data_IF_237286992679
#
_entry.id   IF_237286992679
#
_cell.length_a   1.000
_cell.length_b   1.000
_cell.length_c   1.000
_cell.angle_alpha   90.00
_cell.angle_beta   90.00
_cell.angle_gamma   90.00
#
_symmetry.space_group_name_H-M   'P 1'
#
loop_
_entity.id
_entity.type
_entity.pdbx_description
1 polymer ?
#
# COMPACT_ATOMS: atom_id res chain seq x y z
N UNK A 1 20.00 4.56 -16.08
CA UNK A 1 20.05 5.66 -15.11
C UNK A 1 18.56 5.37 -14.37
N UNK A 2 18.51 5.05 -12.80
CA UNK A 2 17.47 5.07 -12.07
C UNK A 2 17.16 6.51 -11.85
N UNK A 3 16.29 6.97 -12.35
CA UNK A 3 15.96 8.49 -11.68
C UNK A 3 14.47 8.33 -10.39
N UNK A 4 15.63 8.62 -9.58
CA UNK A 4 14.80 8.98 -7.85
C UNK A 4 13.81 10.17 -7.99
N UNK A 5 12.79 10.01 -7.53
CA UNK A 5 11.88 10.75 -7.36
C UNK A 5 12.34 11.22 -5.67
N UNK A 6 11.81 12.17 -5.69
CA UNK A 6 12.42 12.37 -4.04
C UNK A 6 11.19 13.66 -4.32
N UNK A 7 10.41 13.60 -2.70
CA UNK A 7 9.65 14.53 -1.78
C UNK A 7 10.37 15.28 -1.32
N UNK A 8 10.88 16.66 -1.51
CA UNK A 8 10.83 17.10 0.13
C UNK A 8 9.75 17.50 0.53
N UNK A 9 9.51 17.30 1.84
CA UNK A 9 8.52 17.09 3.12
C UNK A 9 9.06 17.73 4.26
N UNK A 10 8.65 19.12 4.47
CA UNK A 10 8.96 19.87 5.55
C UNK A 10 10.59 20.11 5.58
N UNK A 11 11.42 19.76 4.84
CA UNK A 11 12.63 19.62 5.07
C UNK A 11 13.58 18.20 4.67
N UNK A 12 12.70 17.17 4.45
CA UNK A 12 13.04 15.67 4.65
C UNK A 12 13.32 15.77 3.29
N UNK A 13 14.04 14.90 2.72
CA UNK A 13 13.78 13.95 1.51
C UNK A 13 13.99 12.90 1.53
N UNK A 14 12.36 12.47 1.12
CA UNK A 14 11.52 11.53 0.98
C UNK A 14 11.51 10.83 -0.50
N UNK A 15 12.42 9.59 -0.67
CA UNK A 15 12.80 8.45 -1.82
C UNK A 15 11.33 8.04 -1.97
N UNK A 16 10.82 8.23 -3.35
CA UNK A 16 9.38 7.85 -3.21
C UNK A 16 9.64 6.62 -4.35
N UNK A 17 10.67 6.58 -5.13
CA UNK A 17 10.72 5.42 -6.55
C UNK A 17 11.95 4.65 -6.27
N UNK A 18 12.67 4.75 -4.39
CA UNK A 18 13.55 3.17 -4.22
C UNK A 18 12.85 2.94 -3.09
N UNK A 19 12.11 2.03 -3.32
CA UNK A 19 11.80 1.27 -1.95
C UNK A 19 12.98 0.04 -1.77
N UNK A 20 13.58 0.00 -1.27
CA UNK A 20 13.97 -1.19 -1.54
C UNK A 20 13.52 -2.84 -1.62
N UNK A 21 14.02 -3.73 -1.69
CA UNK A 21 13.15 -5.01 -2.20
C UNK A 21 12.26 -5.44 -0.98
N UNK A 22 11.42 -4.67 -0.25
CA UNK A 22 10.93 -4.47 1.50
C UNK A 22 9.36 -5.13 0.82
N UNK A 23 8.73 -5.92 2.05
CA UNK A 23 7.40 -5.98 2.15
C UNK A 23 6.65 -5.33 1.95
N UNK A 24 5.55 -5.44 1.90
CA UNK A 24 4.27 -4.25 2.08
C UNK A 24 3.99 -4.27 3.62
N UNK A 25 4.29 -4.65 4.46
CA UNK A 25 4.50 -4.57 6.40
C UNK A 25 5.12 -3.28 6.10
N UNK A 26 6.70 -3.58 5.56
CA UNK A 26 7.63 -3.04 5.75
C UNK A 26 8.19 -1.66 5.47
N UNK A 27 7.37 -1.37 4.44
CA UNK A 27 6.77 -0.18 3.26
C UNK A 27 5.26 0.59 4.32
N UNK A 28 4.72 -0.08 4.80
CA UNK A 28 3.02 0.56 5.03
C UNK A 28 3.17 0.96 5.91
N UNK A 29 4.43 0.91 7.27
CA UNK A 29 4.24 2.25 7.93
C UNK A 29 4.81 3.39 7.74
N UNK A 30 5.58 3.54 6.38
CA UNK A 30 5.90 4.72 5.40
C UNK A 30 5.02 5.73 4.99
N UNK A 31 4.14 5.31 3.99
CA UNK A 31 2.75 5.43 3.78
C UNK A 31 2.04 7.16 4.25
N UNK A 32 2.17 8.00 3.71
CA UNK A 32 1.11 9.43 4.58
C UNK A 32 0.10 9.02 4.41
N UNK A 33 -0.69 8.25 3.57
CA UNK A 33 -2.33 7.97 3.50
C UNK A 33 -2.28 6.21 2.88
N UNK A 34 -3.44 5.76 3.72
CA UNK A 34 -3.66 4.34 3.10
C UNK A 34 -5.42 4.68 3.28
N UNK A 35 -5.85 4.46 2.08
CA UNK A 35 -7.76 4.87 1.74
C UNK A 35 -7.94 3.38 0.59
N UNK A 36 -9.23 3.25 1.11
CA UNK A 36 -10.36 2.19 0.10
C UNK A 36 -11.15 3.40 -0.95
N UNK A 37 -11.23 2.90 -2.16
CA UNK A 37 -12.02 3.59 -2.27
C UNK A 37 -12.06 3.15 -4.30
N UNK A 38 -13.46 3.95 -5.21
CA UNK A 38 -13.49 3.65 -6.38
C UNK A 38 -13.61 4.69 -7.10
N UNK A 39 -12.55 4.22 -8.69
CA UNK A 39 -12.85 5.53 -9.42
C UNK A 39 -14.13 6.39 -10.14
N UNK A 40 -13.96 7.21 -9.82
CA UNK A 40 -15.11 8.02 -9.80
C UNK A 40 -15.26 9.14 -11.47
N UNK A 41 -14.43 9.28 -12.05
CA UNK A 41 -14.41 10.04 -13.09
C UNK A 41 -13.29 9.46 -13.94
N UNK A 42 -13.36 10.58 -15.40
CA UNK A 42 -11.98 10.14 -16.00
C UNK A 42 -11.11 9.96 -15.48
N UNK A 43 -9.73 9.89 -16.10
CA UNK A 43 -8.40 9.77 -15.89
C UNK A 43 -8.01 10.85 -16.66
N UNK A 44 -7.52 11.97 -16.36
CA UNK A 44 -6.48 12.85 -16.82
C UNK A 44 -4.82 12.24 -16.84
N UNK A 45 -4.66 12.39 -18.28
CA UNK A 45 -2.83 12.45 -18.43
C UNK A 45 -2.30 13.99 -18.59
N UNK A 46 -1.60 14.00 -17.75
CA UNK A 46 -0.53 15.33 -17.82
C UNK A 46 0.99 14.57 -17.59
N UNK A 47 1.84 15.43 -18.12
CA UNK A 47 3.64 15.63 -17.85
C UNK A 47 3.32 16.42 -16.52
N UNK A 48 4.08 16.46 -15.54
CA UNK A 48 4.76 17.05 -14.44
C UNK A 48 6.00 17.08 -14.01
N UNK A 49 6.49 18.36 -13.91
CA UNK A 49 7.80 18.73 -13.87
C UNK A 49 7.82 18.47 -11.80
N UNK A 50 8.77 17.33 -11.43
CA UNK A 50 8.89 17.42 -10.25
C UNK A 50 10.24 17.40 -10.16
N UNK A 51 11.13 18.38 -9.29
CA UNK A 51 12.18 18.55 -9.08
C UNK A 51 13.22 18.95 -9.88
N UNK A 52 12.32 19.47 -11.03
CA UNK A 52 13.42 19.64 -12.28
C UNK A 52 13.83 18.05 -13.57
N UNK A 53 12.63 17.17 -13.33
CA UNK A 53 12.60 15.96 -14.06
C UNK A 53 10.90 15.85 -14.28
N UNK A 54 11.15 15.66 -15.66
CA UNK A 54 9.49 15.74 -16.16
C UNK A 54 8.92 14.18 -15.98
N UNK A 55 8.44 14.08 -15.44
CA UNK A 55 6.92 12.96 -15.11
C UNK A 55 5.63 12.81 -16.15
N UNK A 56 5.39 11.49 -16.46
CA UNK A 56 4.09 11.13 -16.78
C UNK A 56 3.80 10.76 -15.74
N UNK A 57 2.10 11.64 -15.64
CA UNK A 57 1.26 11.46 -14.37
C UNK A 57 0.01 11.03 -15.26
N UNK A 58 -0.74 10.04 -14.24
CA UNK A 58 -2.09 9.58 -14.54
C UNK A 58 -3.02 10.36 -13.28
N UNK A 59 -3.75 11.32 -14.02
CA UNK A 59 -4.14 12.00 -12.30
C UNK A 59 -5.45 10.86 -12.27
N UNK A 60 -6.40 10.27 -11.34
CA UNK A 60 -6.93 9.18 -11.24
C UNK A 60 -8.66 9.93 -10.44
N UNK A 61 -9.32 9.95 -10.51
CA UNK A 61 -10.41 10.60 -9.34
C UNK A 61 -11.22 9.81 -8.67
N UNK A 62 -10.75 9.59 -7.20
CA UNK A 62 -11.14 8.30 -6.23
C UNK A 62 -12.01 9.01 -5.53
N UNK A 63 -13.54 8.31 -5.52
CA UNK A 63 -14.34 8.08 -4.78
C UNK A 63 -13.94 7.40 -3.13
N UNK A 64 -13.72 8.16 -1.95
CA UNK A 64 -13.28 7.44 -1.22
C UNK A 64 -14.28 7.04 0.14
N UNK A 65 -14.32 5.54 0.33
CA UNK A 65 -14.66 4.55 1.14
C UNK A 65 -14.41 4.45 2.67
N UNK A 66 -13.10 4.55 2.63
CA UNK A 66 -12.57 4.29 4.23
C UNK A 66 -11.12 4.80 4.20
N UNK A 67 -10.65 5.07 5.04
CA UNK A 67 -9.79 5.73 5.78
C UNK A 67 -9.10 5.55 6.56
N UNK A 68 -7.79 4.95 6.42
CA UNK A 68 -6.59 3.70 7.47
C UNK A 68 -6.11 4.84 8.02
N UNK A 69 -5.10 5.37 6.73
CA UNK A 69 -4.41 6.62 7.47
C UNK A 69 -4.37 7.75 6.78
N UNK A 70 -4.05 8.68 7.18
CA UNK A 70 -3.77 9.95 6.34
C UNK A 70 -4.69 10.96 6.04
N UNK A 71 -4.69 12.52 5.76
CA UNK A 71 -5.13 13.68 5.79
C UNK A 71 -6.71 13.40 4.76
N UNK A 72 -6.72 12.80 4.09
CA UNK A 72 -7.84 12.67 3.18
C UNK A 72 -9.26 12.01 3.60
N UNK A 73 -10.66 12.09 3.62
CA UNK A 73 -11.62 12.34 4.21
C UNK A 73 -12.41 11.62 3.44
N UNK A 74 -13.30 10.43 3.97
CA UNK A 74 -14.72 9.48 3.70
C UNK A 74 -15.37 10.24 2.86
N UNK A 75 -16.19 10.14 2.14
CA UNK A 75 -17.10 10.09 1.43
C UNK A 75 -16.57 11.29 0.58
N UNK A 76 -15.71 12.03 0.48
CA UNK A 76 -14.79 12.68 -1.05
C UNK A 76 -14.50 11.88 -1.76
N UNK A 77 -14.05 12.74 -2.96
CA UNK A 77 -13.60 12.73 -4.32
C UNK A 77 -12.07 13.14 -4.15
N UNK A 78 -11.02 12.25 -4.21
CA UNK A 78 -9.85 13.21 -4.17
C UNK A 78 -9.16 12.48 -5.32
N UNK A 79 -8.18 13.49 -6.20
CA UNK A 79 -7.00 12.96 -7.11
C UNK A 79 -5.84 12.59 -6.70
N UNK A 80 -5.30 11.43 -7.03
CA UNK A 80 -4.97 11.07 -7.00
C UNK A 80 -3.99 11.04 -8.00
N UNK A 81 -2.28 11.06 -8.13
CA UNK A 81 -1.24 11.22 -9.27
C UNK A 81 -0.52 10.07 -9.13
N UNK A 82 -0.84 8.89 -9.95
CA UNK A 82 -0.12 8.14 -10.36
C UNK A 82 1.04 8.36 -11.38
N UNK A 83 2.33 7.81 -11.20
CA UNK A 83 3.66 8.11 -11.87
C UNK A 83 3.44 7.23 -12.99
N UNK A 84 3.30 7.29 -13.96
CA UNK A 84 3.19 6.20 -15.32
C UNK A 84 4.71 5.60 -16.01
N UNK A 85 5.44 6.86 -15.82
CA UNK A 85 6.92 6.29 -16.50
C UNK A 85 7.95 5.58 -16.12
N UNK A 86 8.95 4.96 -16.77
CA UNK A 86 9.95 3.57 -16.64
C UNK A 86 10.30 3.35 -14.99
N UNK A 87 10.47 4.51 -14.78
CA UNK A 87 11.36 5.44 -13.63
C UNK A 87 10.79 4.72 -12.26
N UNK A 88 9.59 5.22 -12.50
CA UNK A 88 9.03 5.04 -10.95
C UNK A 88 7.78 5.03 -11.14
N UNK A 89 6.68 4.36 -12.44
CA UNK A 89 5.48 4.38 -12.38
C UNK A 89 4.86 2.87 -12.37
N UNK A 90 3.63 3.25 -11.55
CA UNK A 90 3.02 2.43 -11.61
C UNK A 90 2.84 0.98 -12.52
N UNK A 91 2.69 0.14 -12.61
CA UNK A 91 2.42 -1.19 -13.29
C UNK A 91 0.54 -0.15 -13.48
N UNK A 92 0.39 -0.64 -14.95
CA UNK A 92 -1.15 -0.23 -15.33
C UNK A 92 -1.65 -1.26 -14.71
N UNK A 93 -1.76 -2.29 -14.14
CA UNK A 93 -3.08 -2.95 -13.53
C UNK A 93 -3.06 -2.62 -12.22
N UNK A 94 -2.06 -1.76 -11.32
CA UNK A 94 -2.41 -0.85 -10.48
C UNK A 94 -3.17 0.29 -10.39
N UNK A 95 -3.77 0.85 -11.63
CA UNK A 95 -3.94 1.61 -11.75
C UNK A 95 -6.03 1.50 -11.95
N UNK A 96 -6.80 1.74 -11.03
CA UNK A 96 -7.90 1.84 -10.62
C UNK A 96 -8.89 1.95 -11.60
N UNK A 97 -9.53 0.35 -12.10
CA UNK A 97 -10.63 0.89 -13.21
C UNK A 97 -11.74 0.90 -12.74
N UNK A 98 -12.75 1.29 -13.53
CA UNK A 98 -14.29 0.83 -13.07
C UNK A 98 -14.94 0.09 -12.41
N UNK A 99 -15.91 0.20 -11.55
CA UNK A 99 -16.54 -0.45 -10.43
C UNK A 99 -15.70 -1.47 -9.78
N UNK A 100 -14.41 -1.26 -9.66
CA UNK A 100 -13.56 -1.73 -8.57
C UNK A 100 -13.38 -1.01 -7.25
N UNK A 101 -13.02 -1.49 -6.03
CA UNK A 101 -12.85 -0.86 -5.20
C UNK A 101 -11.08 -1.39 -5.07
N UNK A 102 -10.35 -0.43 -4.59
CA UNK A 102 -8.91 -0.57 -4.36
C UNK A 102 -8.57 0.07 -3.38
N UNK A 103 -7.81 -0.89 -2.67
CA UNK A 103 -6.65 0.20 -1.50
C UNK A 103 -5.42 0.64 -2.04
N UNK A 104 -5.70 1.55 -2.42
CA UNK A 104 -4.49 2.79 -2.19
C UNK A 104 -3.74 2.98 -1.23
N UNK A 105 -2.46 3.10 -1.09
CA UNK A 105 -1.13 3.48 -0.60
C UNK A 105 -0.82 4.52 -1.26
N UNK A 106 0.26 5.57 -0.63
CA UNK A 106 0.80 6.41 -1.20
C UNK A 106 1.25 7.45 -0.27
N UNK A 107 2.28 8.72 -1.07
CA UNK A 107 2.93 9.65 -0.43
C UNK A 107 1.92 10.97 -0.42
N UNK A 108 2.15 11.78 0.10
CA UNK A 108 1.52 13.44 0.29
C UNK A 108 2.83 14.38 0.02
N UNK A 109 2.73 15.14 -0.97
CA UNK A 109 4.16 16.11 -1.52
C UNK A 109 3.12 17.31 -0.64
N UNK A 110 3.99 17.53 0.73
CA UNK A 110 3.91 18.78 1.24
C UNK A 110 4.74 20.29 0.80
N UNK A 111 4.47 20.95 0.09
CA UNK A 111 5.18 22.02 -0.69
C UNK A 111 5.98 22.85 0.66
N UNK A 112 7.40 23.38 0.73
CA UNK A 112 7.34 24.17 1.57
C UNK A 112 7.36 25.43 0.82
N UNK A 113 6.21 26.57 1.20
CA UNK A 113 6.66 27.47 1.16
C UNK A 113 5.46 28.76 1.89
N UNK A 114 5.83 29.43 2.55
CA UNK A 114 5.51 31.07 3.10
C UNK A 114 4.28 30.89 2.08
N UNK A 115 3.26 30.90 1.83
CA UNK A 115 1.73 31.65 1.50
C UNK A 115 1.15 30.98 0.44
N UNK A 116 1.39 29.30 0.22
CA UNK A 116 0.27 28.59 -0.84
C UNK A 116 -0.48 28.34 0.13
N UNK A 117 -1.94 28.16 -0.54
CA UNK A 117 -3.02 27.98 0.18
C UNK A 117 -2.77 26.98 1.00
N UNK A 118 -2.96 26.84 2.06
CA UNK A 118 -3.19 25.45 3.03
C UNK A 118 -4.56 24.33 2.37
N UNK A 119 -4.29 23.27 2.00
CA UNK A 119 -5.11 22.30 1.70
C UNK A 119 -5.05 22.07 0.16
N UNK A 120 -3.90 22.02 -0.89
CA UNK A 120 -4.29 21.83 -2.25
C UNK A 120 -2.75 20.90 -2.46
N UNK A 121 -2.81 19.65 -1.28
CA UNK A 121 -1.07 19.36 -1.62
C UNK A 121 -1.34 17.99 -2.28
N UNK A 122 -0.53 17.45 -3.86
CA UNK A 122 -0.85 16.36 -4.55
C UNK A 122 -0.67 15.01 -3.59
N UNK A 123 -1.50 14.26 -3.72
CA UNK A 123 -1.44 12.72 -3.54
C UNK A 123 -0.65 11.53 -4.29
N UNK A 124 0.62 11.46 -4.59
CA UNK A 124 1.22 10.35 -5.42
C UNK A 124 1.05 8.81 -5.28
N UNK A 125 1.10 8.44 -6.24
CA UNK A 125 1.10 6.63 -6.44
C UNK A 125 2.39 6.46 -6.90
N UNK A 126 3.14 5.75 -6.35
CA UNK A 126 4.12 5.14 -7.37
C UNK A 126 4.61 3.61 -7.52
N UNK A 127 5.37 3.16 -8.00
CA UNK A 127 5.88 1.69 -8.02
C UNK A 127 6.46 1.78 -6.51
N UNK A 128 6.51 2.30 -5.62
CA UNK A 128 6.76 1.53 -4.06
C UNK A 128 5.65 1.96 -3.36
N UNK A 129 4.75 2.79 -3.94
CA UNK A 129 2.93 2.31 -3.09
C UNK A 129 2.19 0.74 -3.57
N UNK A 130 1.00 0.90 -2.75
CA UNK A 130 0.43 -0.35 -3.43
C UNK A 130 -1.13 0.02 -3.62
N UNK A 131 -1.70 -0.77 -5.01
CA UNK A 131 -2.95 -0.02 -5.12
C UNK A 131 -2.88 -1.74 -6.00
N UNK A 132 -4.07 -1.97 -5.09
CA UNK A 132 -4.87 -3.37 -5.22
C UNK A 132 -6.27 -3.50 -5.40
N UNK A 133 -6.56 -4.30 -5.83
CA UNK A 133 -8.22 -4.46 -5.56
C UNK A 133 -8.53 -5.36 -4.40
N UNK A 134 -9.44 -4.52 -3.76
CA UNK A 134 -9.99 -4.94 -2.35
C UNK A 134 -10.09 -6.59 -2.26
N UNK A 135 -11.15 -7.27 -3.58
CA UNK A 135 -11.25 -8.28 -3.61
C UNK A 135 -10.43 -9.71 -3.65
N UNK A 136 -9.28 -9.05 -4.00
CA UNK A 136 -7.71 -9.87 -3.91
C UNK A 136 -6.43 -9.75 -2.70
N UNK A 137 -7.57 -9.60 -1.82
CA UNK A 137 -6.51 -9.29 -0.55
C UNK A 137 -6.38 -10.42 0.16
N UNK A 138 -5.88 -10.97 1.03
CA UNK A 138 -5.79 -12.39 1.59
C UNK A 138 -6.36 -11.64 2.94
N UNK A 139 -7.10 -12.83 3.71
CA UNK A 139 -6.86 -12.17 5.22
C UNK A 139 -5.87 -11.41 6.02
N UNK A 140 -4.69 -12.08 5.98
CA UNK A 140 -3.52 -11.53 6.44
C UNK A 140 -2.91 -10.37 5.81
N UNK A 141 -3.66 -9.88 4.66
CA UNK A 141 -3.36 -8.20 4.21
C UNK A 141 -4.57 -7.70 4.54
N UNK A 142 -5.78 -8.21 4.72
CA UNK A 142 -6.73 -7.38 5.78
C UNK A 142 -6.33 -6.84 7.48
N UNK A 143 -6.19 -7.73 7.72
CA UNK A 143 -5.72 -7.99 9.23
C UNK A 143 -4.33 -7.06 9.81
N UNK A 144 -3.50 -7.03 8.48
CA UNK A 144 -2.29 -6.11 8.80
C UNK A 144 -2.53 -5.29 8.59
N UNK A 145 -3.81 -4.37 7.23
CA UNK A 145 -4.17 -3.01 7.16
C UNK A 145 -4.78 -2.45 7.89
N UNK A 146 -5.98 -2.95 8.21
CA UNK A 146 -7.30 -2.32 8.70
C UNK A 146 -7.20 -2.91 10.13
N UNK A 147 -6.68 -3.68 11.24
CA UNK A 147 -5.96 -4.13 12.12
C UNK A 147 -5.20 -3.32 12.89
N UNK A 148 -4.74 -2.97 11.87
CA UNK A 148 -2.91 -1.98 12.43
C UNK A 148 -2.11 -3.07 12.71
N UNK A 149 -2.01 -4.08 12.21
CA UNK A 149 -0.85 -5.34 12.43
C UNK A 149 0.18 -4.84 11.86
N UNK A 150 0.67 -3.60 11.16
CA UNK A 150 1.62 -3.78 10.40
C UNK A 150 2.55 -2.62 10.82
N UNK A 151 1.71 -1.91 11.54
CA UNK A 151 2.49 -0.90 12.78
C UNK A 151 2.51 -0.88 13.93
N UNK A 152 3.45 -1.73 14.94
CA UNK A 152 3.27 -2.09 16.20
C UNK A 152 3.35 -0.21 16.81
N UNK A 153 2.13 -0.25 17.65
CA UNK A 153 2.22 1.16 18.24
C UNK A 153 2.92 1.84 19.19
N UNK A 154 4.57 1.50 19.24
CA UNK A 154 5.91 1.74 19.67
C UNK A 154 6.79 2.16 18.78
N UNK A 155 6.35 2.36 18.14
CA UNK A 155 7.43 3.37 16.52
C UNK A 155 8.60 2.16 16.85
N UNK A 156 8.94 1.60 16.01
CA UNK A 156 9.82 0.60 15.41
C UNK A 156 9.22 -0.29 14.17
N UNK A 157 10.05 0.45 12.84
CA UNK A 157 9.61 -0.35 11.22
C UNK A 157 10.21 -1.40 11.96
N UNK A 158 9.59 -2.81 11.69
CA UNK A 158 10.15 -3.96 11.62
C UNK A 158 10.61 -4.12 11.06
N UNK A 159 12.51 -3.74 11.04
CA UNK A 159 13.51 -3.78 10.34
C UNK A 159 13.87 -4.96 9.83
N UNK A 160 14.83 -5.48 9.02
CA UNK A 160 15.25 -6.51 7.88
C UNK A 160 15.80 -7.32 9.04
N UNK A 161 16.35 -6.75 10.30
CA UNK A 161 16.62 -7.68 11.15
C UNK A 161 15.93 -8.30 12.02
N UNK A 162 14.59 -7.82 12.59
CA UNK A 162 13.49 -8.65 13.14
C UNK A 162 12.78 -10.11 12.80
N UNK A 163 12.44 -10.14 11.22
CA UNK A 163 12.07 -11.12 10.59
C UNK A 163 12.40 -11.48 9.17
N UNK A 164 13.52 -12.17 9.17
CA UNK A 164 14.41 -12.36 7.69
C UNK A 164 13.13 -13.43 6.72
N UNK A 165 13.82 -13.30 5.21
CA UNK A 165 12.61 -13.10 4.12
C UNK A 165 14.01 -13.38 2.82
N UNK A 166 13.80 -14.36 2.64
CA UNK A 166 14.29 -14.07 0.61
C UNK A 166 13.71 -13.76 0.02
N UNK A 167 14.55 -12.84 -0.54
CA UNK A 167 13.93 -11.24 -1.62
C UNK A 167 13.15 -11.92 -2.58
N UNK A 168 13.61 -13.18 -3.06
CA UNK A 168 12.66 -13.68 -4.28
C UNK A 168 11.42 -14.01 -4.06
N UNK A 169 10.98 -14.27 -2.67
CA UNK A 169 9.61 -14.55 -1.84
C UNK A 169 9.22 -13.00 -1.80
N UNK A 170 9.28 -12.24 -1.59
CA UNK A 170 8.95 -11.19 -0.99
C UNK A 170 7.29 -10.64 -1.58
N UNK A 171 7.19 -11.04 -2.34
CA UNK A 171 5.52 -11.15 -3.21
C UNK A 171 4.94 -12.37 -2.34
N UNK A 172 5.07 -13.17 -2.09
CA UNK A 172 4.89 -14.71 -0.92
C UNK A 172 4.51 -13.66 0.47
N UNK A 173 5.71 -13.23 0.95
CA UNK A 173 5.52 -13.17 2.63
C UNK A 173 4.61 -11.52 2.53
N UNK A 174 4.53 -10.70 1.37
CA UNK A 174 3.62 -9.63 1.70
C UNK A 174 2.33 -10.08 1.12
N UNK A 175 1.80 -10.65 0.47
CA UNK A 175 0.92 -11.50 0.68
C UNK A 175 0.07 -12.77 1.64
N UNK A 176 0.86 -13.27 2.11
CA UNK A 176 -0.03 -14.27 3.17
C UNK A 176 1.22 -14.68 4.69
N UNK A 177 1.54 -13.63 5.16
CA UNK A 177 2.60 -13.45 5.97
C UNK A 177 2.68 -11.86 6.61
N UNK A 178 2.78 -11.82 7.99
CA UNK A 178 2.57 -10.86 9.07
C UNK A 178 4.01 -11.23 10.23
N UNK A 179 5.06 -10.38 9.70
CA UNK A 179 6.08 -10.33 10.94
C UNK A 179 5.20 -9.81 11.96
N UNK A 180 5.70 -10.79 13.53
CA UNK A 180 4.87 -10.33 14.56
C UNK A 180 5.71 -10.02 15.63
N UNK A 181 5.82 -9.28 16.68
CA UNK A 181 6.39 -9.52 18.31
C UNK A 181 5.85 -10.35 18.97
N UNK A 182 6.47 -11.77 19.71
CA UNK A 182 5.93 -12.17 20.54
C UNK A 182 7.22 -12.66 21.34
N UNK A 183 7.01 -12.38 22.66
CA UNK A 183 8.20 -12.27 23.98
C UNK A 183 9.39 -12.51 23.42
N UNK A 184 9.38 -11.11 22.67
CA UNK A 184 11.30 -10.46 22.11
C UNK A 184 11.98 -11.66 21.08
N UNK A 185 10.83 -12.30 20.33
CA UNK A 185 11.14 -12.53 19.52
C UNK A 185 9.98 -12.76 18.20
N UNK A 186 10.65 -12.83 16.95
CA UNK A 186 9.99 -11.72 15.45
C UNK A 186 9.69 -13.17 14.93
N UNK A 187 8.81 -13.20 14.65
CA UNK A 187 7.95 -14.97 13.76
C UNK A 187 6.94 -13.82 12.74
N UNK A 188 7.33 -15.00 11.40
CA UNK A 188 6.39 -14.83 10.36
C UNK A 188 5.51 -15.96 10.65
N UNK A 189 4.45 -15.16 10.69
CA UNK A 189 2.72 -15.39 11.32
C UNK A 189 1.78 -15.36 10.27
N UNK A 190 0.27 -16.51 9.88
CA UNK A 190 -0.37 -16.03 9.10
C UNK A 190 -1.89 -15.84 10.10
N UNK A 191 -2.18 -14.90 9.79
CA UNK A 191 -3.79 -14.56 10.83
C UNK A 191 -4.67 -15.08 9.78
N UNK A 192 -4.93 -16.00 11.02
CA UNK A 192 -6.52 -17.19 11.17
C UNK A 192 -7.51 -16.84 11.30
N UNK A 193 -8.00 -15.69 12.05
CA UNK A 193 -9.07 -15.30 11.94
C UNK A 193 -8.76 -13.34 12.64
N UNK A 194 -9.57 -13.09 12.27
CA UNK A 194 -10.17 -11.77 12.48
C UNK A 194 -11.07 -11.45 13.60
N UNK A 195 -11.35 -11.15 14.71
CA UNK A 195 -12.57 -10.80 15.79
C UNK A 195 -13.01 -10.02 15.34
N UNK A 196 -12.30 -8.31 15.46
CA UNK A 196 -13.09 -7.31 14.93
C UNK A 196 -12.81 -6.43 13.71
N UNK A 197 -14.47 -6.44 13.60
CA UNK A 197 -14.59 -6.44 11.97
C UNK A 197 -15.02 -4.75 12.01
N UNK A 198 -14.72 -3.69 12.63
CA UNK A 198 -15.44 -2.35 13.15
C UNK A 198 -14.49 -1.42 11.78
N UNK A 199 -13.11 -1.72 12.15
CA UNK A 199 -12.06 -0.93 11.39
C UNK A 199 -11.83 -1.94 9.99
N UNK A 200 -12.71 -2.84 9.44
CA UNK A 200 -12.29 -3.23 8.35
C UNK A 200 -13.80 -2.67 7.84
N UNK A 201 -13.40 -2.48 6.32
CA UNK A 201 -14.47 -2.03 4.99
C UNK A 201 -15.38 -3.42 5.13
N UNK A 202 -16.90 -2.50 5.10
CA UNK A 202 -18.06 -3.81 5.27
C UNK A 202 -18.10 -4.26 4.12
N UNK A 203 -17.59 -3.84 2.83
CA UNK A 203 -17.56 -4.76 1.53
C UNK A 203 -16.57 -5.99 1.51
N UNK A 204 -16.13 -5.95 2.67
CA UNK A 204 -14.90 -7.63 2.84
C UNK A 204 -15.23 -8.03 4.14
N UNK A 205 -16.46 -8.01 4.38
CA UNK A 205 -17.32 -8.34 5.86
C UNK A 205 -17.47 -10.17 5.38
N UNK A 206 -18.34 -10.13 4.84
CA UNK A 206 -18.45 -11.42 4.05
C UNK A 206 -17.40 -12.29 3.31
N UNK A 207 -16.65 -11.43 2.93
CA UNK A 207 -15.03 -12.21 2.53
C UNK A 207 -14.73 -12.62 3.88
N UNK A 208 -13.93 -11.98 4.58
CA UNK A 208 -13.76 -12.54 6.10
C UNK A 208 -14.59 -13.40 6.29
N UNK A 209 -15.59 -13.47 6.35
CA UNK A 209 -16.50 -14.30 6.87
C UNK A 209 -16.00 -15.70 6.97
N UNK A 210 -16.58 -15.97 5.26
CA UNK A 210 -16.14 -17.17 4.67
C UNK A 210 -14.89 -17.66 4.77
N UNK A 211 -13.80 -17.26 4.71
CA UNK A 211 -12.31 -17.21 4.96
C UNK A 211 -12.59 -18.12 6.16
N UNK A 212 -13.11 -17.63 6.92
CA UNK A 212 -13.27 -18.29 8.32
C UNK A 212 -13.93 -19.77 8.60
N UNK A 213 -14.80 -19.46 8.31
CA UNK A 213 -15.95 -20.69 7.89
C UNK A 213 -15.33 -21.97 7.19
N UNK A 214 -14.42 -21.45 5.81
CA UNK A 214 -13.53 -22.45 5.36
C UNK A 214 -12.19 -22.45 5.88
N UNK A 215 -11.82 -22.27 6.70
CA UNK A 215 -10.52 -22.56 7.85
C UNK A 215 -9.40 -22.39 6.65
N UNK A 216 -9.37 -20.81 5.75
CA UNK A 216 -8.13 -21.13 4.96
C UNK A 216 -7.47 -20.93 5.68
N UNK A 217 -6.43 -21.90 4.85
CA UNK A 217 -4.54 -21.77 5.29
C UNK A 217 -3.64 -20.90 5.06
N UNK A 218 -3.27 -19.98 5.05
CA UNK A 218 -2.79 -18.75 4.61
C UNK A 218 -1.26 -19.27 4.29
N UNK A 219 -0.93 -19.95 5.89
CA UNK A 219 0.55 -20.04 5.90
C UNK A 219 0.73 -21.83 4.68
N UNK A 220 -0.34 -22.82 4.40
CA UNK A 220 -0.18 -23.53 3.08
C UNK A 220 -0.25 -22.71 1.71
N UNK A 221 -1.16 -21.86 1.47
CA UNK A 221 -0.94 -20.71 0.60
C UNK A 221 0.60 -20.17 0.25
N UNK A 222 1.09 -20.08 1.07
CA UNK A 222 2.27 -18.96 0.97
C UNK A 222 3.29 -20.39 0.65
N UNK A 223 3.34 -21.34 1.08
CA UNK A 223 4.47 -22.33 0.63
C UNK A 223 3.91 -23.19 -0.47
N UNK A 224 2.80 -22.71 -1.13
CA UNK A 224 2.75 -23.07 -2.22
C UNK A 224 3.03 -22.24 -3.28
N UNK A 225 3.15 -20.63 -3.02
CA UNK A 225 3.23 -19.56 -3.34
C UNK A 225 4.85 -19.56 -3.75
N UNK A 226 5.40 -19.82 -2.50
CA UNK A 226 7.24 -19.60 -2.91
C UNK A 226 7.48 -20.98 -3.57
N UNK A 227 6.92 -22.31 -3.44
CA UNK A 227 7.16 -23.54 -4.32
C UNK A 227 7.40 -23.16 -6.04
N UNK A 228 6.13 -22.19 -6.15
CA UNK A 228 5.96 -22.02 -7.71
C UNK A 228 7.04 -20.99 -7.87
N UNK A 229 7.15 -19.87 -6.97
CA UNK A 229 8.06 -19.37 -7.62
C UNK A 229 9.72 -19.61 -7.96
N UNK A 230 9.83 -20.90 -6.88
CA UNK A 230 11.27 -21.49 -6.91
C UNK A 230 11.24 -21.99 -8.87
N UNK A 231 10.48 -22.82 -9.13
CA UNK A 231 9.81 -23.59 -9.99
C UNK A 231 10.25 -23.19 -11.75
N UNK A 232 10.27 -21.68 -11.32
CA UNK A 232 10.24 -20.88 -12.36
C UNK A 232 11.35 -19.64 -12.66
N UNK A 233 12.37 -20.24 -11.75
CA UNK A 233 13.60 -19.64 -11.64
C UNK A 233 14.84 -20.64 -12.50
#
# INVERSE_FOLDING_TARGET
>A
MLTTLTLINDGEMKNICSCENTILQQRFCDYDFVITGRKAGEIKRINMDLLGVRHGISIVPIAVNHVVRGPIEVNTIVNLFYVVDSSCGVDSNSIPKNDESYLITGYRYKRRSTGARKGKEPFFVTACSDSMKLNTLTITQIGGVFSQLYCLREYKPITKDFCSFPLYAASCFSKYRICLDTNNTAEWNSILYLRDMEDIPKELHNFVQNQIVERVNEARLHNQCVRNLRKHR
#
